data_IF_477744117035
#
_entry.id   IF_477744117035
#
_cell.length_a   1.000
_cell.length_b   1.000
_cell.length_c   1.000
_cell.angle_alpha   90.00
_cell.angle_beta   90.00
_cell.angle_gamma   90.00
#
_symmetry.space_group_name_H-M   'P 1'
#
loop_
_entity.id
_entity.type
_entity.pdbx_description
1 polymer ?
#
# COMPACT_ATOMS: atom_id res chain seq x y z
N UNK A 1 10.36 -10.38 14.18
CA UNK A 1 9.55 -9.45 13.98
C UNK A 1 8.61 -8.96 15.35
N UNK A 2 8.90 -7.90 15.41
CA UNK A 2 8.05 -7.14 16.68
C UNK A 2 6.48 -7.11 16.01
N UNK A 3 5.78 -7.74 16.82
CA UNK A 3 4.14 -8.05 17.14
C UNK A 3 3.76 -6.58 16.16
N UNK A 4 3.94 -6.78 15.04
CA UNK A 4 2.53 -5.74 14.28
C UNK A 4 1.71 -5.42 14.61
N UNK A 5 0.33 -6.48 15.01
CA UNK A 5 -1.02 -6.06 15.77
C UNK A 5 -0.63 -5.35 16.90
N UNK A 6 0.41 -5.66 17.83
CA UNK A 6 1.12 -4.74 18.96
C UNK A 6 1.35 -3.07 18.25
N UNK A 7 1.76 -2.74 17.44
CA UNK A 7 2.38 -1.78 16.45
C UNK A 7 0.92 -1.34 16.35
N UNK A 8 -0.32 -1.93 15.54
CA UNK A 8 -1.09 -1.51 14.95
C UNK A 8 -1.85 -1.36 16.22
N UNK A 9 -2.11 -1.56 17.52
CA UNK A 9 -2.99 -1.28 18.19
C UNK A 9 -2.63 -0.08 19.52
N UNK A 10 -1.10 -0.24 19.62
CA UNK A 10 -0.55 0.38 20.65
C UNK A 10 -0.62 2.08 19.33
N UNK A 11 -1.03 1.80 18.02
CA UNK A 11 -0.61 3.33 17.25
C UNK A 11 -1.75 4.30 17.54
N UNK A 12 -1.17 5.93 17.82
CA UNK A 12 -1.29 7.12 18.17
C UNK A 12 -3.00 7.03 16.80
N UNK A 13 -4.06 7.23 17.19
CA UNK A 13 -4.89 7.87 16.25
C UNK A 13 -4.55 9.02 15.66
N UNK A 14 -4.78 9.34 14.39
CA UNK A 14 -4.44 10.81 13.93
C UNK A 14 -5.28 11.02 13.07
N UNK A 15 -5.96 12.31 12.83
CA UNK A 15 -6.49 12.98 11.61
C UNK A 15 -5.82 14.42 11.43
N UNK A 16 -4.64 14.26 11.15
CA UNK A 16 -3.84 15.26 10.22
C UNK A 16 -5.02 16.13 8.98
N UNK A 17 -4.73 17.78 9.21
CA UNK A 17 -5.47 18.34 8.68
C UNK A 17 -4.55 19.20 8.21
N UNK A 18 -5.02 19.60 6.83
CA UNK A 18 -4.28 20.99 6.51
C UNK A 18 -5.18 22.13 6.47
N UNK A 19 -5.20 23.26 7.43
CA UNK A 19 -6.58 24.18 7.30
C UNK A 19 -5.39 25.76 6.79
N UNK A 20 -6.72 25.98 5.65
CA UNK A 20 -6.66 27.50 4.87
C UNK A 20 -7.71 28.30 6.21
N UNK A 21 -6.72 29.10 6.78
CA UNK A 21 -7.17 29.82 7.94
C UNK A 21 -7.12 31.80 7.07
N UNK A 22 -8.42 32.79 7.21
CA UNK A 22 -8.70 34.17 7.07
C UNK A 22 -9.01 34.63 8.37
N UNK A 23 -7.88 34.66 9.04
CA UNK A 23 -8.37 35.68 10.49
C UNK A 23 -8.28 37.37 10.34
N UNK A 24 -9.68 37.65 11.31
CA UNK A 24 -9.65 39.37 11.40
C UNK A 24 -8.75 39.74 12.15
N UNK A 25 -8.73 38.53 13.64
CA UNK A 25 -7.56 38.98 14.49
C UNK A 25 -7.05 37.81 14.87
N UNK A 26 -5.57 37.95 14.87
CA UNK A 26 -4.50 37.03 15.23
C UNK A 26 -5.12 35.74 15.81
N UNK A 27 -4.65 34.42 15.94
CA UNK A 27 -5.11 33.28 16.40
C UNK A 27 -3.93 32.46 16.55
N UNK A 28 -3.69 31.86 17.66
CA UNK A 28 -2.16 31.11 17.70
C UNK A 28 -2.78 29.09 17.89
N UNK A 29 -1.91 28.96 17.29
CA UNK A 29 -2.14 27.42 16.98
C UNK A 29 -0.40 26.64 17.43
N UNK A 30 -0.56 26.50 18.87
CA UNK A 30 0.75 26.35 19.55
C UNK A 30 1.57 24.85 18.96
N UNK A 31 0.49 23.61 19.15
CA UNK A 31 0.99 22.70 18.66
C UNK A 31 0.43 22.41 17.11
N UNK A 32 0.89 23.29 15.97
CA UNK A 32 0.54 22.83 14.51
C UNK A 32 1.85 23.77 14.00
N UNK A 33 2.17 23.23 12.69
CA UNK A 33 3.00 24.11 11.90
C UNK A 33 2.42 24.97 10.91
N UNK A 34 2.38 26.46 11.07
CA UNK A 34 2.23 27.31 10.73
C UNK A 34 2.91 28.42 9.92
N UNK A 35 2.45 28.22 8.48
CA UNK A 35 3.16 29.09 7.57
C UNK A 35 1.91 30.91 7.57
N UNK A 36 2.65 31.73 7.85
CA UNK A 36 1.88 33.03 7.84
C UNK A 36 1.76 33.29 6.39
N UNK A 37 0.60 34.13 5.71
CA UNK A 37 0.72 34.70 4.50
C UNK A 37 0.61 36.05 5.12
N UNK A 38 0.14 36.90 3.70
CA UNK A 38 -0.70 38.08 3.47
C UNK A 38 -1.65 38.45 4.32
N UNK A 39 -2.54 39.41 4.86
CA UNK A 39 -3.52 40.10 4.93
C UNK A 39 -4.28 38.96 6.33
N UNK A 40 -3.69 38.40 7.15
CA UNK A 40 -4.36 37.97 7.70
C UNK A 40 -4.79 36.26 7.01
N UNK A 41 -4.39 35.84 6.51
CA UNK A 41 -4.32 34.52 5.48
C UNK A 41 -2.81 33.22 6.49
N UNK A 42 -3.23 32.44 6.94
CA UNK A 42 -2.69 31.09 7.27
C UNK A 42 -2.53 30.08 6.96
N UNK A 43 -1.70 29.28 6.32
CA UNK A 43 -1.64 27.30 6.38
C UNK A 43 -1.34 26.94 7.37
N UNK A 44 -2.16 26.16 8.04
CA UNK A 44 -1.79 25.21 9.14
C UNK A 44 -1.81 23.71 8.86
N UNK A 45 -0.67 23.51 9.54
CA UNK A 45 -0.76 21.64 9.48
C UNK A 45 -1.00 21.25 10.99
N UNK A 46 -1.74 20.89 11.38
CA UNK A 46 -1.85 20.10 12.39
C UNK A 46 -2.78 18.57 12.69
N UNK A 47 -3.21 18.19 13.56
CA UNK A 47 -3.90 17.31 14.40
C UNK A 47 -5.54 18.31 14.71
N UNK A 48 -6.34 17.52 13.83
CA UNK A 48 -7.93 17.96 14.28
C UNK A 48 -8.34 18.63 15.61
N UNK A 49 -7.82 17.55 16.65
CA UNK A 49 -8.30 17.54 17.90
C UNK A 49 -7.50 18.98 18.63
N UNK A 50 -6.37 18.85 18.21
CA UNK A 50 -5.77 20.47 18.33
C UNK A 50 -6.28 21.64 17.84
N UNK A 51 -6.72 21.68 16.30
CA UNK A 51 -7.33 22.92 15.33
C UNK A 51 -8.61 23.14 16.28
N UNK A 52 -9.13 22.13 15.81
CA UNK A 52 -10.83 22.26 16.10
C UNK A 52 -11.48 23.33 17.42
N UNK A 53 -10.98 23.48 18.70
CA UNK A 53 -11.16 23.87 19.58
C UNK A 53 -11.10 25.47 19.43
N UNK A 54 -10.08 25.99 18.47
CA UNK A 54 -9.51 27.44 18.30
C UNK A 54 -10.36 27.85 17.20
N UNK A 55 -10.93 26.90 16.54
CA UNK A 55 -11.65 27.31 15.26
C UNK A 55 -12.89 27.60 16.27
N UNK A 56 -13.76 26.40 17.10
CA UNK A 56 -14.65 27.11 17.37
C UNK A 56 -15.13 27.40 18.56
N UNK A 57 -14.31 28.16 19.24
CA UNK A 57 -13.92 29.01 20.48
C UNK A 57 -13.74 30.69 19.72
N UNK A 58 -13.32 30.81 18.56
CA UNK A 58 -12.69 31.96 18.03
C UNK A 58 -13.93 32.66 16.86
N UNK A 59 -14.95 32.22 16.68
CA UNK A 59 -15.67 32.76 15.61
C UNK A 59 -15.57 33.86 15.21
N UNK A 60 -15.40 35.16 15.98
CA UNK A 60 -15.38 36.26 15.98
C UNK A 60 -14.12 36.65 15.45
N UNK A 61 -13.58 35.48 15.57
CA UNK A 61 -11.51 36.28 15.19
C UNK A 61 -11.61 36.10 13.62
N UNK A 62 -11.90 34.82 13.31
CA UNK A 62 -12.62 34.24 11.69
C UNK A 62 -13.06 34.88 11.16
N UNK A 63 -12.64 35.35 9.46
CA UNK A 63 -13.38 35.74 8.15
C UNK A 63 -13.81 34.45 7.70
N UNK A 64 -12.93 33.77 7.41
CA UNK A 64 -13.40 32.08 6.75
C UNK A 64 -12.01 31.11 6.92
N UNK A 65 -12.39 29.98 6.76
CA UNK A 65 -11.62 28.67 6.85
C UNK A 65 -12.05 28.19 5.89
N UNK A 66 -10.76 26.98 5.26
CA UNK A 66 -10.79 25.85 3.82
C UNK A 66 -10.51 24.84 4.48
N UNK A 67 -10.75 23.80 5.07
CA UNK A 67 -10.03 22.32 5.51
C UNK A 67 -9.89 21.17 4.92
N UNK A 68 -8.81 20.51 4.29
CA UNK A 68 -8.39 19.75 3.62
C UNK A 68 -8.02 18.22 4.99
N UNK A 69 -8.86 17.12 4.84
CA UNK A 69 -8.78 16.30 5.66
C UNK A 69 -8.66 14.56 4.54
N UNK A 70 -7.83 13.97 4.86
CA UNK A 70 -7.72 12.78 4.02
C UNK A 70 -8.07 11.45 4.81
N UNK A 71 -7.91 11.52 5.86
CA UNK A 71 -8.21 10.09 7.00
C UNK A 71 -8.51 10.87 8.55
N UNK A 72 -9.37 9.70 9.19
CA UNK A 72 -9.90 10.24 10.47
C UNK A 72 -9.41 9.42 11.32
N UNK A 73 -8.91 9.49 12.44
CA UNK A 73 -8.48 8.31 13.15
C UNK A 73 -7.41 7.05 12.60
N UNK A 74 -6.87 7.41 11.49
CA UNK A 74 -5.91 6.54 11.19
C UNK A 74 -4.58 6.15 12.31
N UNK A 75 -4.71 4.73 12.20
CA UNK A 75 -3.41 4.07 13.26
C UNK A 75 -1.92 4.35 12.76
N UNK A 76 -2.47 3.73 10.79
CA UNK A 76 -0.61 3.53 10.71
C UNK A 76 -0.93 4.99 9.36
N UNK A 77 0.30 5.71 9.45
CA UNK A 77 0.58 6.54 8.23
C UNK A 77 1.28 5.73 6.83
N UNK A 78 0.56 6.35 5.66
CA UNK A 78 1.09 6.75 4.69
C UNK A 78 2.98 5.99 4.75
N UNK A 79 3.45 5.56 4.01
CA UNK A 79 4.83 5.36 3.41
C UNK A 79 5.29 6.30 2.73
N UNK A 80 6.98 7.43 3.32
CA UNK A 80 7.17 8.24 2.80
C UNK A 80 7.95 8.23 1.51
N UNK A 81 7.62 8.27 0.17
CA UNK A 81 8.06 8.19 -0.91
C UNK A 81 9.35 8.55 -1.44
N UNK A 82 9.86 9.72 -1.17
CA UNK A 82 11.11 11.09 -1.25
C UNK A 82 12.15 9.67 -1.73
N UNK A 83 12.63 9.04 -0.88
CA UNK A 83 13.80 8.40 -0.99
C UNK A 83 13.88 6.77 -1.31
N UNK A 84 12.27 6.28 -1.88
CA UNK A 84 12.30 5.07 -2.13
C UNK A 84 13.30 4.63 -3.71
N UNK A 85 13.92 3.71 -3.65
CA UNK A 85 14.39 3.24 -4.55
C UNK A 85 13.63 2.67 -5.99
N UNK A 86 12.67 2.96 -5.78
CA UNK A 86 11.64 2.15 -6.63
C UNK A 86 10.53 3.47 -7.58
N UNK A 87 10.11 2.97 -8.71
CA UNK A 87 8.88 3.36 -9.20
C UNK A 87 7.69 3.70 -8.76
N UNK A 88 7.32 4.82 -8.27
CA UNK A 88 6.16 4.81 -7.42
C UNK A 88 4.98 5.71 -8.74
N UNK A 89 3.96 4.97 -8.92
CA UNK A 89 3.04 5.86 -9.66
C UNK A 89 1.76 6.41 -8.89
N UNK A 90 0.88 7.60 -9.29
CA UNK A 90 0.28 8.24 -8.80
C UNK A 90 -0.93 7.41 -8.40
N UNK A 91 -1.04 7.85 -6.95
CA UNK A 91 -2.64 6.84 -6.51
C UNK A 91 -2.38 6.03 -6.03
N UNK A 92 -1.03 4.85 -5.74
CA UNK A 92 -0.33 3.87 -4.92
C UNK A 92 -0.87 4.49 -3.85
N UNK A 93 -1.52 3.62 -2.47
CA UNK A 93 -1.60 3.53 -1.60
C UNK A 93 -0.78 2.74 -1.06
N UNK A 94 0.06 3.34 -0.15
CA UNK A 94 1.31 2.13 0.33
C UNK A 94 1.51 2.39 1.84
N UNK A 95 1.30 1.78 2.80
CA UNK A 95 1.72 2.16 4.47
C UNK A 95 2.69 1.92 5.01
N UNK A 96 2.77 2.46 5.73
CA UNK A 96 4.35 2.67 6.39
C UNK A 96 4.19 1.37 7.15
N UNK A 97 5.97 0.78 7.31
CA UNK A 97 6.05 -0.71 7.33
C UNK A 97 6.23 -1.36 6.42
N UNK A 98 5.55 -1.26 5.05
CA UNK A 98 6.03 -1.80 3.23
C UNK A 98 7.02 -1.52 3.44
N UNK A 99 7.78 -2.84 2.74
CA UNK A 99 9.25 -2.98 1.93
C UNK A 99 9.15 -2.79 0.60
N UNK A 100 10.09 -2.19 0.09
CA UNK A 100 9.82 -2.23 -1.48
C UNK A 100 11.39 -2.30 -2.16
N UNK A 101 11.85 -3.31 -2.44
CA UNK A 101 13.01 -3.14 -3.39
C UNK A 101 13.67 -2.58 -4.57
N UNK A 102 14.29 -2.71 -4.59
CA UNK A 102 15.64 -1.95 -5.56
C UNK A 102 14.70 -1.67 -7.19
N UNK A 103 14.31 -0.91 -7.79
CA UNK A 103 13.75 -1.33 -9.18
C UNK A 103 12.81 -1.73 -9.30
N UNK A 104 12.07 -1.93 -8.07
CA UNK A 104 10.57 -2.29 -8.18
C UNK A 104 9.45 -1.05 -8.95
N UNK A 105 8.65 -1.64 -9.24
CA UNK A 105 7.56 -0.79 -9.63
C UNK A 105 5.98 -0.89 -9.35
N UNK A 106 5.79 0.22 -8.28
CA UNK A 106 4.20 0.01 -8.04
C UNK A 106 2.79 1.04 -8.70
N UNK A 107 2.31 0.27 -9.43
CA UNK A 107 1.57 1.04 -10.55
C UNK A 107 0.29 2.09 -10.10
N UNK A 108 -0.49 2.44 -10.44
CA UNK A 108 -1.41 3.31 -10.25
C UNK A 108 -2.46 2.34 -9.23
N UNK A 109 -2.88 3.25 -8.29
CA UNK A 109 -3.99 2.44 -7.33
C UNK A 109 -3.70 1.31 -6.94
N UNK A 110 -2.47 0.72 -6.87
CA UNK A 110 -2.07 -0.54 -6.17
C UNK A 110 -2.02 0.07 -4.56
N UNK A 111 -2.25 -0.97 -3.52
CA UNK A 111 -2.89 -1.24 -2.27
C UNK A 111 -1.86 -1.96 -2.09
N UNK A 112 -0.79 -1.23 -0.93
CA UNK A 112 0.33 -1.95 -0.06
C UNK A 112 -0.28 -2.22 1.23
N UNK A 113 -0.31 -2.92 1.86
CA UNK A 113 -0.78 -2.94 3.72
C UNK A 113 0.52 -2.94 4.44
N UNK A 114 0.36 -3.02 5.86
CA UNK A 114 1.66 -2.97 6.63
C UNK A 114 1.81 -4.07 6.63
N UNK A 115 3.65 -4.13 6.61
CA UNK A 115 4.36 -5.69 6.51
C UNK A 115 4.90 -6.37 5.12
N UNK A 116 3.56 -5.47 4.34
CA UNK A 116 3.87 -6.62 2.55
C UNK A 116 5.35 -5.98 2.33
N UNK A 117 5.78 -7.09 1.66
CA UNK A 117 7.43 -6.88 1.44
C UNK A 117 6.85 -7.28 -0.71
N UNK A 118 7.60 -6.29 -1.16
CA UNK A 118 8.05 -6.16 -2.22
C UNK A 118 9.37 -6.68 -3.22
N UNK A 119 9.50 -7.67 -3.69
CA UNK A 119 11.37 -8.13 -3.98
C UNK A 119 11.70 -6.78 -5.31
N UNK A 120 12.96 -7.08 -5.56
CA UNK A 120 13.59 -5.85 -6.32
C UNK A 120 12.91 -6.23 -7.74
N UNK A 121 13.00 -5.28 -8.57
CA UNK A 121 12.46 -5.63 -10.06
C UNK A 121 11.49 -6.09 -10.25
N UNK A 122 10.24 -6.52 -9.04
CA UNK A 122 8.99 -6.90 -9.09
C UNK A 122 8.09 -5.86 -9.17
N UNK A 123 6.81 -5.73 -10.37
CA UNK A 123 5.88 -5.14 -10.68
C UNK A 123 4.39 -5.38 -9.78
N UNK A 124 3.88 -4.80 -9.24
CA UNK A 124 3.28 -4.62 -8.60
C UNK A 124 1.73 -3.78 -9.39
N UNK A 125 0.72 -4.14 -9.90
CA UNK A 125 0.45 -3.63 -11.37
C UNK A 125 -1.26 -3.12 -10.73
N UNK A 126 -1.60 -2.31 -11.33
CA UNK A 126 -2.63 -1.26 -11.12
C UNK A 126 -3.66 -1.87 -10.64
N UNK A 127 -4.29 -1.29 -9.60
CA UNK A 127 -5.02 -1.61 -8.44
C UNK A 127 -5.13 -3.11 -7.74
N UNK A 128 -3.90 -3.31 -8.21
CA UNK A 128 -3.40 -4.76 -7.18
C UNK A 128 -3.25 -4.68 -5.83
N UNK A 129 -3.63 -5.58 -5.12
CA UNK A 129 -3.87 -5.30 -3.46
C UNK A 129 -2.89 -6.39 -2.97
N UNK A 130 -2.16 -6.22 -1.99
CA UNK A 130 -0.87 -7.03 -1.25
C UNK A 130 -1.43 -6.68 0.26
N UNK A 131 -1.82 -7.54 0.77
CA UNK A 131 -2.60 -7.71 2.25
C UNK A 131 -1.64 -7.59 3.13
N UNK A 132 -2.19 -7.59 4.65
CA UNK A 132 -0.75 -7.21 5.45
C UNK A 132 -0.07 -8.75 5.88
N UNK A 133 1.24 -8.25 5.72
CA UNK A 133 2.37 -9.46 5.45
C UNK A 133 2.93 -9.98 4.39
N UNK A 134 1.84 -9.85 3.36
CA UNK A 134 2.03 -10.58 2.04
C UNK A 134 3.53 -10.35 1.67
N UNK A 135 4.17 -11.46 1.32
CA UNK A 135 5.15 -11.02 0.59
C UNK A 135 5.81 -11.73 -1.00
N UNK A 136 6.29 -10.75 -1.83
CA UNK A 136 6.37 -11.16 -2.79
C UNK A 136 8.19 -11.29 -3.21
N UNK A 137 8.60 -11.72 -4.23
CA UNK A 137 9.90 -12.08 -4.32
C UNK A 137 10.68 -11.21 -5.80
N UNK A 138 11.65 -11.44 -5.82
CA UNK A 138 12.09 -10.76 -6.64
C UNK A 138 11.93 -10.94 -8.53
N UNK A 139 11.68 -9.88 -9.42
CA UNK A 139 11.59 -10.63 -10.79
C UNK A 139 10.13 -11.20 -10.97
N UNK A 140 9.14 -10.48 -9.63
CA UNK A 140 7.68 -10.86 -9.88
C UNK A 140 6.62 -10.14 -11.01
N UNK A 141 5.74 -10.45 -11.32
CA UNK A 141 4.61 -9.84 -12.10
C UNK A 141 3.19 -9.91 -10.98
N UNK A 142 3.01 -9.08 -10.55
CA UNK A 142 1.44 -9.55 -9.97
C UNK A 142 0.84 -8.43 -10.75
N UNK A 143 -0.53 -8.71 -11.90
CA UNK A 143 -1.20 -8.54 -12.31
C UNK A 143 -2.38 -7.63 -11.66
N UNK A 144 -2.82 -6.90 -12.79
CA UNK A 144 -4.00 -5.35 -12.56
C UNK A 144 -4.79 -6.26 -11.47
N UNK A 145 -5.25 -5.64 -10.64
CA UNK A 145 -6.21 -6.21 -9.96
C UNK A 145 -5.72 -7.52 -9.16
N UNK A 146 -5.32 -7.88 -9.15
CA UNK A 146 -4.86 -9.28 -7.65
C UNK A 146 -5.05 -8.78 -6.69
N UNK A 147 -5.07 -10.31 -5.89
CA UNK A 147 -5.38 -9.84 -4.58
C UNK A 147 -4.01 -10.99 -4.15
N UNK A 148 -3.29 -10.64 -3.52
CA UNK A 148 -2.44 -11.28 -2.62
C UNK A 148 -3.44 -11.11 -0.99
N UNK A 149 -3.95 -12.32 -0.81
CA UNK A 149 -4.66 -11.82 1.11
C UNK A 149 -3.50 -11.61 2.02
N UNK A 150 -4.11 -10.74 2.94
CA UNK A 150 -3.66 -10.50 3.78
C UNK A 150 -3.71 -11.41 5.18
N UNK A 151 -2.68 -11.34 5.83
CA UNK A 151 -2.90 -11.54 7.55
C UNK A 151 -2.23 -11.22 8.63
N UNK A 152 -2.96 -10.24 9.36
CA UNK A 152 -2.60 -9.40 10.43
C UNK A 152 -2.82 -10.50 11.75
N UNK A 153 -3.63 -10.95 12.08
CA UNK A 153 -4.28 -11.84 13.14
C UNK A 153 -4.70 -13.62 12.76
N UNK A 154 -4.25 -14.28 13.29
CA UNK A 154 -3.43 -14.31 14.52
C UNK A 154 -1.80 -14.14 14.13
N UNK A 155 -0.81 -13.66 14.66
CA UNK A 155 0.97 -13.74 14.19
C UNK A 155 1.04 -14.96 13.56
N UNK A 156 0.16 -15.82 14.58
CA UNK A 156 1.09 -17.72 14.18
C UNK A 156 0.65 -17.88 12.71
N UNK A 157 -0.41 -17.03 11.94
CA UNK A 157 -0.65 -17.21 10.75
C UNK A 157 0.17 -17.10 9.60
N UNK A 158 0.15 -17.80 8.75
CA UNK A 158 1.27 -18.00 7.60
C UNK A 158 1.03 -16.81 6.50
N UNK A 159 1.64 -15.90 5.87
CA UNK A 159 1.44 -14.76 5.28
C UNK A 159 1.49 -15.62 3.98
N UNK A 160 0.16 -14.82 2.76
CA UNK A 160 1.07 -15.70 1.27
C UNK A 160 2.69 -15.04 1.14
N UNK A 161 2.93 -16.17 0.53
CA UNK A 161 4.17 -15.80 0.32
C UNK A 161 4.31 -16.10 -1.05
N UNK A 162 5.18 -15.69 -2.36
CA UNK A 162 5.17 -15.88 -3.87
C UNK A 162 6.73 -15.48 -4.12
N UNK A 163 7.30 -16.61 -4.39
CA UNK A 163 8.73 -16.62 -4.71
C UNK A 163 9.40 -15.86 -6.21
N UNK A 164 10.13 -16.32 -6.69
CA UNK A 164 11.04 -15.00 -7.44
C UNK A 164 10.54 -15.47 -9.04
N UNK A 165 10.13 -14.87 -9.77
CA UNK A 165 10.09 -14.68 -11.61
C UNK A 165 8.63 -15.62 -11.51
N UNK A 166 7.85 -15.46 -10.41
CA UNK A 166 6.37 -15.56 -10.82
C UNK A 166 5.27 -14.64 -11.51
N UNK A 167 4.63 -15.01 -12.35
CA UNK A 167 3.43 -13.89 -12.97
C UNK A 167 2.01 -14.61 -12.13
N UNK A 168 1.79 -13.49 -11.59
CA UNK A 168 -0.11 -13.90 -11.20
C UNK A 168 -1.01 -12.62 -12.05
N UNK A 169 -1.36 -13.23 -12.79
CA UNK A 169 -2.72 -13.10 -13.55
C UNK A 169 -3.65 -11.95 -13.31
N UNK A 170 -4.34 -11.23 -13.91
CA UNK A 170 -5.02 -9.79 -13.84
C UNK A 170 -5.96 -10.72 -13.04
N UNK A 171 -7.15 -9.76 -11.70
CA UNK A 171 -7.67 -10.59 -10.94
C UNK A 171 -7.65 -11.88 -10.50
N UNK A 172 -6.62 -12.40 -10.14
CA UNK A 172 -6.22 -13.49 -9.52
C UNK A 172 -6.44 -12.67 -7.95
N UNK A 173 -6.52 -14.64 -7.12
CA UNK A 173 -6.62 -13.92 -5.63
C UNK A 173 -6.07 -15.27 -4.99
N UNK A 174 -5.44 -15.22 -4.34
CA UNK A 174 -4.17 -16.05 -3.41
C UNK A 174 -4.81 -15.66 -2.40
N UNK A 175 -5.50 -16.61 -1.76
CA UNK A 175 -5.71 -17.23 -0.02
C UNK A 175 -4.49 -16.92 0.78
N UNK A 176 -4.75 -16.56 1.89
CA UNK A 176 -3.93 -16.76 3.30
C UNK A 176 -3.45 -17.90 3.30
N UNK A 177 -1.96 -17.86 3.41
CA UNK A 177 -1.12 -19.34 4.39
C UNK A 177 -0.81 -19.98 2.58
N UNK A 178 -1.33 -19.33 1.37
CA UNK A 178 -0.79 -20.24 0.61
C UNK A 178 0.90 -19.82 0.00
N UNK A 179 1.41 -20.51 -0.28
CA UNK A 179 3.10 -20.50 -0.59
C UNK A 179 2.85 -20.86 -2.38
N UNK A 180 3.43 -19.81 -3.15
CA UNK A 180 3.71 -20.09 -4.71
C UNK A 180 5.21 -20.02 -5.11
N UNK A 181 5.61 -21.00 -5.66
CA UNK A 181 7.37 -21.58 -6.06
C UNK A 181 7.79 -20.48 -6.88
N UNK A 182 8.88 -20.30 -7.19
CA UNK A 182 9.65 -19.56 -8.07
C UNK A 182 9.06 -20.47 -9.32
N UNK A 183 8.90 -18.91 -10.37
CA UNK A 183 8.65 -18.99 -11.99
C UNK A 183 7.56 -19.97 -12.54
N UNK A 184 6.53 -19.97 -10.91
CA UNK A 184 5.23 -20.29 -11.44
C UNK A 184 4.26 -19.56 -11.95
N UNK A 185 3.26 -19.98 -12.39
CA UNK A 185 2.61 -18.77 -13.32
C UNK A 185 0.84 -19.40 -12.86
N UNK A 186 0.26 -17.75 -12.27
CA UNK A 186 -0.62 -18.01 -11.77
C UNK A 186 -1.94 -17.11 -13.18
N UNK A 187 -2.80 -17.68 -13.52
CA UNK A 187 -3.76 -17.45 -14.78
C UNK A 187 -4.64 -16.38 -13.96
N UNK A 188 -4.81 -15.44 -14.90
CA UNK A 188 -6.16 -14.13 -14.81
C UNK A 188 -7.05 -15.07 -14.32
N UNK A 189 -7.71 -14.34 -13.18
CA UNK A 189 -8.70 -14.31 -12.49
C UNK A 189 -9.10 -15.92 -11.66
N UNK A 190 -8.03 -16.46 -11.55
CA UNK A 190 -7.45 -17.95 -10.96
C UNK A 190 -8.03 -17.38 -9.37
N UNK A 191 -8.44 -18.35 -8.53
CA UNK A 191 -8.29 -18.11 -6.83
C UNK A 191 -7.67 -19.57 -6.56
N UNK A 192 -6.74 -19.23 -5.89
CA UNK A 192 -5.39 -19.70 -5.59
C UNK A 192 -5.57 -20.73 -3.96
N UNK A 193 -6.26 -21.43 -4.05
CA UNK A 193 -6.53 -22.10 -2.51
C UNK A 193 -5.64 -23.12 -1.75
N UNK A 194 -4.74 -22.89 -2.47
CA UNK A 194 -3.65 -24.68 -2.01
C UNK A 194 -2.03 -23.81 -2.51
N UNK A 195 -0.77 -24.51 -1.76
CA UNK A 195 0.23 -24.07 -2.33
C UNK A 195 0.44 -24.54 -3.98
N UNK A 196 0.87 -23.75 -4.77
CA UNK A 196 1.60 -24.10 -5.96
C UNK A 196 2.87 -24.52 -6.16
N UNK A 197 3.09 -25.20 -7.02
CA UNK A 197 4.63 -25.81 -7.00
C UNK A 197 5.37 -24.87 -7.78
N UNK A 198 6.94 -24.53 -7.72
CA UNK A 198 7.95 -23.96 -8.46
C UNK A 198 7.45 -24.26 -10.03
N UNK A 199 7.76 -23.63 -11.33
CA UNK A 199 7.76 -24.01 -12.22
C UNK A 199 6.62 -24.31 -12.89
N UNK A 200 5.46 -24.03 -12.79
CA UNK A 200 4.18 -24.85 -12.59
C UNK A 200 2.81 -23.53 -13.18
N UNK A 201 2.31 -24.05 -13.89
CA UNK A 201 0.75 -23.01 -14.57
C UNK A 201 -0.49 -23.58 -13.66
N UNK A 202 -0.74 -22.53 -13.03
CA UNK A 202 -2.61 -23.35 -12.62
C UNK A 202 -3.51 -21.94 -12.89
N UNK A 203 -4.84 -22.31 -12.99
CA UNK A 203 -5.68 -21.48 -13.66
C UNK A 203 -7.13 -22.65 -12.79
N UNK A 204 -8.25 -21.56 -13.07
CA UNK A 204 -9.46 -21.84 -12.32
C UNK A 204 -9.85 -21.67 -11.03
N UNK A 205 -11.02 -21.53 -10.56
CA UNK A 205 -12.04 -21.40 -9.53
C UNK A 205 -12.83 -22.50 -8.88
N UNK A 206 -11.93 -23.10 -7.98
CA UNK A 206 -10.62 -23.06 -7.48
C UNK A 206 -9.35 -23.61 -8.49
N UNK A 207 -8.00 -22.42 -8.41
CA UNK A 207 -7.12 -23.16 -9.17
C UNK A 207 -6.57 -24.41 -9.05
N UNK A 208 -6.42 -24.92 -10.29
CA UNK A 208 -5.75 -26.27 -10.51
C UNK A 208 -4.34 -26.32 -11.33
N UNK A 209 -3.55 -27.59 -11.39
CA UNK A 209 -2.63 -27.86 -12.00
C UNK A 209 -3.01 -27.93 -13.50
N UNK A 210 -2.47 -27.04 -14.22
CA UNK A 210 -2.76 -27.27 -16.07
C UNK A 210 -1.53 -28.03 -16.59
N UNK A 211 -0.15 -27.49 -16.16
CA UNK A 211 0.72 -27.81 -17.23
C UNK A 211 2.49 -27.41 -15.96
N UNK A 212 3.62 -27.99 -16.42
CA UNK A 212 4.21 -27.46 -15.95
C UNK A 212 4.27 -26.25 -17.33
N UNK A 213 5.27 -25.50 -16.47
CA UNK A 213 6.21 -24.18 -17.59
C UNK A 213 6.91 -24.72 -18.83
N UNK A 214 6.19 -24.39 -20.08
CA UNK A 214 6.75 -24.85 -21.01
C UNK A 214 7.72 -23.40 -21.64
N UNK A 215 8.09 -23.75 -23.11
CA UNK A 215 9.01 -22.44 -23.59
C UNK A 215 8.13 -21.25 -23.98
N UNK A 216 6.59 -21.69 -24.15
CA UNK A 216 5.96 -21.12 -25.07
C UNK A 216 5.24 -20.07 -23.78
N UNK A 217 5.11 -20.88 -22.83
CA UNK A 217 4.61 -20.31 -21.35
C UNK A 217 5.59 -19.02 -20.53
N UNK A 218 6.99 -19.49 -20.72
CA UNK A 218 8.02 -18.67 -20.14
C UNK A 218 7.87 -17.67 -21.43
N UNK A 219 8.10 -17.53 -22.47
CA UNK A 219 8.52 -16.45 -23.43
C UNK A 219 7.32 -15.33 -23.41
N UNK A 220 6.27 -15.86 -22.54
CA UNK A 220 4.84 -14.93 -22.74
C UNK A 220 4.72 -14.29 -21.06
N UNK A 221 5.58 -14.83 -20.38
CA UNK A 221 5.59 -14.31 -19.14
C UNK A 221 7.13 -13.95 -18.90
N UNK A 222 7.95 -13.68 -19.74
CA UNK A 222 9.24 -12.93 -19.41
C UNK A 222 9.41 -11.02 -19.01
N UNK A 223 10.01 -10.85 -18.49
CA UNK A 223 10.21 -9.89 -18.18
C UNK A 223 10.49 -8.49 -19.64
N UNK A 224 10.07 -7.61 -19.26
CA UNK A 224 10.39 -6.60 -20.42
C UNK A 224 11.84 -5.75 -19.78
N UNK A 225 13.03 -5.45 -20.50
CA UNK A 225 13.87 -4.59 -19.91
C UNK A 225 13.53 -3.13 -20.29
N UNK A 226 13.56 -2.47 -19.17
CA UNK A 226 13.37 -0.82 -19.59
C UNK A 226 11.65 -0.29 -19.07
N UNK A 227 11.09 -1.16 -18.30
CA UNK A 227 9.95 -1.40 -17.32
C UNK A 227 9.87 -1.20 -16.27
N UNK A 228 10.92 -1.39 -15.64
CA UNK A 228 11.33 -1.12 -14.26
C UNK A 228 12.71 -0.13 -13.61
#
# INVERSE_FOLDING_TARGET
>A
MENLVKTIANAKRSTPVKVYLWEKTPLSFPSCRVFQGAAGCKLIFGEWDAIAPILRENPVAISDYYIECDRRKSAIALLKLEDLPARIEPGAIIREGTQIGENAVIMMGAILNIGAVVGERTMVDMGAVLGGRAIVGADCHIGAGAVLAGVIEPMSATPVTVGDRVMIGANAVVLEGVQIGDDAVVAAGAVVTENVAANTVVAGCPARFIKTKDEKTASKTSLTDGLR
#
